data_IF_476323292629
#
_entry.id   IF_476323292629
#
_cell.length_a   1.000
_cell.length_b   1.000
_cell.length_c   1.000
_cell.angle_alpha   90.00
_cell.angle_beta   90.00
_cell.angle_gamma   90.00
#
_symmetry.space_group_name_H-M   'P 1'
#
loop_
_entity.id
_entity.type
_entity.pdbx_description
1 polymer ?
#
# COMPACT_ATOMS: atom_id res chain seq x y z
N UNK A 1 22.36 17.48 -31.79
CA UNK A 1 21.61 16.46 -32.38
C UNK A 1 22.07 15.01 -31.48
N UNK A 2 21.84 14.14 -31.04
CA UNK A 2 22.36 13.12 -30.72
C UNK A 2 21.37 12.21 -30.44
N UNK A 3 20.44 11.18 -30.88
CA UNK A 3 19.58 10.19 -30.55
C UNK A 3 20.06 9.26 -29.65
N UNK A 4 18.99 9.41 -28.47
CA UNK A 4 19.27 8.06 -27.49
C UNK A 4 18.26 7.25 -28.00
N UNK A 5 18.90 5.82 -28.46
CA UNK A 5 17.56 4.81 -28.21
C UNK A 5 16.81 4.23 -27.39
N UNK A 6 15.81 4.44 -27.16
CA UNK A 6 14.74 3.97 -26.89
C UNK A 6 15.00 1.80 -26.61
N UNK A 7 15.12 1.03 -25.88
CA UNK A 7 14.75 -0.30 -25.88
C UNK A 7 13.66 -0.71 -25.32
N UNK A 8 13.09 -1.09 -26.62
CA UNK A 8 11.83 -1.91 -26.01
C UNK A 8 12.14 -3.35 -26.36
N UNK A 9 11.93 -4.12 -25.12
CA UNK A 9 11.71 -5.62 -24.94
C UNK A 9 10.65 -5.74 -24.98
N UNK A 10 10.01 -6.16 -25.65
CA UNK A 10 8.45 -7.36 -26.20
C UNK A 10 8.97 -8.57 -25.70
N UNK A 11 7.76 -9.38 -25.09
CA UNK A 11 7.83 -10.56 -24.79
C UNK A 11 6.95 -11.69 -25.49
N UNK A 12 7.17 -12.52 -26.64
CA UNK A 12 6.42 -13.38 -27.26
C UNK A 12 5.21 -13.98 -27.01
N UNK A 13 4.26 -14.05 -27.71
CA UNK A 13 3.30 -14.86 -27.49
C UNK A 13 3.43 -16.52 -28.28
N UNK A 14 2.99 -17.17 -27.65
CA UNK A 14 2.70 -18.69 -28.08
C UNK A 14 1.57 -19.35 -28.20
N UNK A 15 0.78 -19.26 -28.95
CA UNK A 15 -0.45 -20.37 -29.02
C UNK A 15 0.07 -21.59 -29.47
N UNK A 16 -1.02 -22.95 -28.65
CA UNK A 16 -0.84 -24.41 -29.61
C UNK A 16 -2.18 -24.75 -29.24
N UNK A 17 -2.66 -25.15 -29.63
CA UNK A 17 -4.33 -25.98 -29.54
C UNK A 17 -3.89 -27.48 -30.28
N UNK A 18 -4.59 -28.68 -30.18
CA UNK A 18 -5.47 -28.69 -29.43
C UNK A 18 -4.96 -30.63 -28.74
N UNK A 19 -6.05 -31.34 -28.25
CA UNK A 19 -7.21 -32.44 -28.22
C UNK A 19 -7.73 -32.73 -26.84
N UNK A 20 -9.00 -33.24 -26.81
CA UNK A 20 -9.74 -33.45 -25.87
C UNK A 20 -9.64 -34.77 -25.61
N UNK A 21 -9.91 -35.16 -24.27
CA UNK A 21 -9.66 -36.40 -23.49
C UNK A 21 -10.42 -36.27 -21.59
N UNK A 22 -11.43 -36.46 -21.33
CA UNK A 22 -11.93 -36.63 -20.01
C UNK A 22 -11.62 -38.23 -19.52
N UNK A 23 -11.83 -38.49 -18.39
CA UNK A 23 -11.27 -37.65 -16.72
C UNK A 23 -10.80 -39.02 -16.19
N UNK A 24 -9.85 -38.87 -15.17
CA UNK A 24 -9.44 -39.81 -14.12
C UNK A 24 -8.86 -38.87 -12.45
N UNK A 25 -9.54 -38.65 -11.81
CA UNK A 25 -9.23 -38.45 -10.63
C UNK A 25 -7.75 -38.68 -10.21
N UNK A 26 -6.48 -38.38 -9.74
CA UNK A 26 -5.74 -38.23 -8.49
C UNK A 26 -5.24 -36.74 -8.20
N UNK A 27 -5.37 -36.57 -7.09
CA UNK A 27 -4.60 -35.31 -6.38
C UNK A 27 -3.14 -35.67 -6.47
N UNK A 28 -2.33 -34.68 -7.27
CA UNK A 28 -1.05 -34.48 -7.25
C UNK A 28 -0.84 -33.08 -6.50
N UNK A 29 -0.84 -33.04 -5.28
CA UNK A 29 -0.25 -31.94 -4.90
C UNK A 29 1.40 -32.21 -4.64
N UNK A 30 1.91 -31.76 -5.70
CA UNK A 30 3.61 -31.80 -5.83
C UNK A 30 3.85 -30.89 -5.32
N UNK A 31 3.69 -30.32 -3.77
CA UNK A 31 4.15 -28.96 -3.06
C UNK A 31 5.70 -29.19 -2.87
N UNK A 32 6.22 -28.31 -4.06
CA UNK A 32 7.43 -27.87 -4.32
C UNK A 32 7.29 -26.66 -3.05
N UNK A 33 8.27 -27.33 -1.78
CA UNK A 33 7.73 -26.43 -0.52
C UNK A 33 9.15 -25.61 -0.25
N UNK A 34 9.10 -24.70 -1.03
CA UNK A 34 10.56 -23.55 -0.31
C UNK A 34 9.94 -23.18 1.20
N UNK A 35 10.71 -23.62 2.05
CA UNK A 35 10.12 -23.63 3.36
C UNK A 35 9.85 -22.44 4.09
N UNK A 36 8.79 -22.00 3.92
CA UNK A 36 7.76 -20.77 4.93
C UNK A 36 6.86 -22.05 5.74
N UNK A 37 6.87 -21.96 6.52
CA UNK A 37 5.86 -22.83 7.81
C UNK A 37 4.50 -21.96 7.00
N UNK A 38 3.64 -22.94 7.11
CA UNK A 38 2.10 -22.04 6.65
C UNK A 38 1.50 -21.41 7.71
N UNK A 39 1.86 -21.85 9.31
CA UNK A 39 1.34 -20.62 10.22
C UNK A 39 1.89 -19.28 10.37
N UNK A 40 3.15 -19.51 9.68
CA UNK A 40 4.02 -18.22 9.59
C UNK A 40 3.61 -16.89 8.58
N UNK A 41 2.76 -17.25 7.28
CA UNK A 41 1.93 -16.94 6.47
C UNK A 41 0.22 -16.59 6.54
N UNK A 42 -0.34 -17.46 7.46
CA UNK A 42 -1.24 -17.09 8.03
C UNK A 42 -0.97 -16.24 9.11
N UNK A 43 -0.39 -15.95 10.29
CA UNK A 43 -0.18 -14.75 11.17
C UNK A 43 0.29 -13.72 10.34
N UNK A 44 1.19 -13.64 9.63
CA UNK A 44 1.53 -12.30 8.73
C UNK A 44 0.36 -11.83 7.82
N UNK A 45 -0.59 -12.84 7.30
CA UNK A 45 -1.83 -11.89 7.30
C UNK A 45 -2.86 -10.82 8.01
N UNK A 46 -2.81 -12.14 9.14
CA UNK A 46 -3.76 -12.00 10.20
C UNK A 46 -2.93 -10.41 10.92
N UNK A 47 -2.04 -10.36 11.40
CA UNK A 47 -1.32 -9.32 11.65
C UNK A 47 -1.44 -7.68 10.47
N UNK A 48 -1.50 -8.13 9.24
CA UNK A 48 -2.04 -6.89 7.85
C UNK A 48 -3.22 -6.53 8.39
N UNK A 49 -4.13 -8.01 8.60
CA UNK A 49 -5.85 -6.88 8.81
C UNK A 49 -6.01 -6.74 9.70
N UNK A 50 -5.22 -7.08 10.93
CA UNK A 50 -5.39 -5.61 11.98
C UNK A 50 -4.83 -4.89 12.35
N UNK A 51 -3.87 -4.30 11.16
CA UNK A 51 -3.39 -3.26 10.99
C UNK A 51 -3.88 -2.07 9.97
N UNK A 52 -4.99 -2.92 9.40
CA UNK A 52 -5.44 -2.59 8.29
C UNK A 52 -6.77 -1.91 9.21
N UNK A 53 -7.37 -2.12 9.97
CA UNK A 53 -8.46 -1.89 10.79
C UNK A 53 -8.09 -0.93 12.00
N UNK A 54 -7.07 -1.18 12.39
CA UNK A 54 -6.16 0.10 13.14
C UNK A 54 -6.08 1.20 12.33
N UNK A 55 -5.32 1.29 11.06
CA UNK A 55 -5.23 2.42 9.79
C UNK A 55 -6.79 3.00 9.80
N UNK A 56 -7.74 1.93 9.57
CA UNK A 56 -9.37 2.32 9.27
C UNK A 56 -10.08 3.28 10.14
N UNK A 57 -10.04 2.88 11.32
CA UNK A 57 -10.69 3.70 13.02
C UNK A 57 -9.49 5.02 12.66
N UNK A 58 -8.25 4.80 12.90
CA UNK A 58 -7.34 6.20 12.98
C UNK A 58 -7.79 7.29 12.19
N UNK A 59 -8.47 6.85 10.77
CA UNK A 59 -8.61 8.16 10.00
C UNK A 59 -9.95 8.55 9.93
N UNK A 60 -11.06 7.69 10.46
CA UNK A 60 -12.39 7.67 10.85
C UNK A 60 -12.24 8.84 11.84
N UNK A 61 -11.37 8.37 12.93
CA UNK A 61 -11.73 9.23 14.07
C UNK A 61 -10.78 10.59 13.56
N UNK A 62 -9.97 10.57 12.35
CA UNK A 62 -9.75 12.24 12.28
C UNK A 62 -10.45 13.21 11.52
N UNK A 63 -12.15 12.61 11.41
CA UNK A 63 -13.35 12.83 10.18
C UNK A 63 -13.57 12.72 9.49
N UNK A 64 -12.65 11.64 8.31
CA UNK A 64 -12.96 11.17 7.43
C UNK A 64 -14.21 10.02 7.33
N UNK A 65 -15.17 10.44 6.11
CA UNK A 65 -15.87 9.27 6.16
C UNK A 65 -15.21 7.75 5.65
N UNK A 66 -15.95 6.68 6.01
CA UNK A 66 -15.71 5.12 5.80
C UNK A 66 -14.95 4.95 4.80
N UNK A 67 -15.24 5.32 3.77
CA UNK A 67 -14.96 5.12 2.21
C UNK A 67 -13.56 6.30 1.95
N UNK A 68 -14.16 6.96 2.53
CA UNK A 68 -12.50 8.04 2.57
C UNK A 68 -11.28 6.92 3.41
N UNK A 69 -11.73 7.07 4.05
CA UNK A 69 -10.87 5.63 5.30
C UNK A 69 -10.30 4.49 4.49
N UNK A 70 -11.18 3.92 4.11
CA UNK A 70 -10.96 2.48 3.46
C UNK A 70 -10.22 2.87 2.04
N UNK A 71 -10.35 3.96 1.84
CA UNK A 71 -9.78 4.35 0.11
C UNK A 71 -7.76 4.15 0.88
N UNK A 72 -7.68 5.27 1.37
CA UNK A 72 -6.23 5.61 2.06
C UNK A 72 -5.89 4.33 2.51
N UNK A 73 -6.47 3.18 3.41
CA UNK A 73 -6.29 2.03 3.47
C UNK A 73 -6.10 1.07 2.49
N UNK A 74 -6.75 0.94 1.64
CA UNK A 74 -6.67 0.40 0.10
C UNK A 74 -5.26 0.62 -0.51
N UNK A 75 -4.68 2.13 -0.52
CA UNK A 75 -3.56 2.42 -0.78
C UNK A 75 -2.42 1.96 -0.10
N UNK A 76 -2.19 1.72 1.00
CA UNK A 76 -1.21 1.42 2.14
C UNK A 76 -1.41 0.09 2.01
N UNK A 77 -2.52 -0.79 1.75
CA UNK A 77 -2.30 -2.09 1.84
C UNK A 77 -1.33 -2.60 0.35
N UNK A 78 -1.18 -1.93 -0.84
CA UNK A 78 -0.69 -2.61 -1.89
C UNK A 78 0.79 -2.24 -1.69
N UNK A 79 1.12 -0.86 -0.92
CA UNK A 79 2.45 -0.24 -0.80
C UNK A 79 3.01 -1.34 0.00
N UNK A 80 2.20 -1.78 1.79
CA UNK A 80 3.26 -2.82 2.07
C UNK A 80 2.24 -3.56 2.68
N UNK A 81 1.07 -3.99 2.65
CA UNK A 81 -0.14 -4.95 3.49
C UNK A 81 -0.21 -3.60 4.80
N UNK A 82 -0.26 -2.74 4.97
CA UNK A 82 0.08 -1.82 6.26
C UNK A 82 1.06 -2.12 7.17
N UNK A 83 1.76 -3.01 6.92
CA UNK A 83 3.24 -3.28 7.84
C UNK A 83 4.49 -2.05 7.85
N UNK A 84 4.35 -1.48 9.21
CA UNK A 84 5.26 -1.09 9.34
C UNK A 84 6.44 -0.93 9.09
N UNK A 85 7.00 -2.05 9.60
CA UNK A 85 8.30 -2.39 9.71
C UNK A 85 8.70 -2.70 7.78
N UNK A 86 7.94 -2.61 6.93
CA UNK A 86 8.09 -2.93 5.32
C UNK A 86 9.53 -2.46 4.91
N UNK A 87 10.51 -3.31 3.77
CA UNK A 87 11.47 -2.63 3.87
C UNK A 87 11.23 -2.78 1.88
N UNK A 88 11.80 -1.57 1.18
CA UNK A 88 11.53 -2.91 -0.50
C UNK A 88 13.20 -3.18 -0.53
N UNK A 89 12.87 -4.59 -1.11
CA UNK A 89 13.89 -5.35 -1.90
C UNK A 89 14.74 -4.23 -2.52
N UNK A 90 16.04 -4.09 -2.35
CA UNK A 90 17.03 -3.87 -3.03
C UNK A 90 16.90 -1.97 -3.87
N UNK A 91 15.70 -1.58 -2.39
CA UNK A 91 14.97 -0.14 -3.11
C UNK A 91 14.85 0.69 -1.49
N UNK A 92 14.25 1.74 -1.94
CA UNK A 92 14.38 3.00 -1.04
C UNK A 92 12.94 3.04 -0.50
N UNK A 93 11.88 2.30 -0.34
CA UNK A 93 11.17 2.16 0.21
C UNK A 93 10.70 1.73 1.94
N UNK A 94 10.05 2.33 2.70
CA UNK A 94 10.10 2.11 3.74
C UNK A 94 8.74 2.86 4.28
N UNK A 95 8.04 1.40 5.43
CA UNK A 95 6.85 1.70 6.14
C UNK A 95 5.71 1.39 5.34
N UNK A 96 4.46 2.20 5.78
CA UNK A 96 3.40 2.19 5.57
C UNK A 96 3.06 2.20 4.36
N UNK A 97 3.63 3.17 3.84
CA UNK A 97 3.19 4.19 2.66
C UNK A 97 4.84 4.21 1.94
N UNK A 98 5.78 3.07 2.02
CA UNK A 98 7.05 2.98 1.56
C UNK A 98 7.41 4.68 1.52
N UNK A 99 7.96 5.31 1.91
CA UNK A 99 8.53 6.70 1.71
C UNK A 99 10.32 6.16 1.19
N UNK A 100 10.23 7.05 1.13
CA UNK A 100 11.95 6.51 0.08
C UNK A 100 13.14 7.13 1.22
N UNK A 101 14.07 6.45 1.64
CA UNK A 101 15.45 6.49 2.37
C UNK A 101 16.00 7.52 1.25
N UNK A 102 16.58 8.82 1.91
CA UNK A 102 17.28 9.74 0.85
C UNK A 102 15.96 11.07 0.71
N UNK A 103 14.44 10.71 1.25
CA UNK A 103 13.57 11.54 0.99
C UNK A 103 12.62 11.80 1.73
N UNK A 104 11.35 11.44 2.10
CA UNK A 104 10.64 11.34 2.75
C UNK A 104 10.35 10.25 4.56
N UNK A 105 11.25 9.40 4.04
CA UNK A 105 11.53 8.71 5.38
C UNK A 105 12.90 9.37 6.17
N UNK A 106 13.94 9.79 5.83
CA UNK A 106 14.67 10.54 6.58
C UNK A 106 15.62 11.80 5.86
N UNK A 107 15.20 12.33 5.30
CA UNK A 107 15.82 13.88 4.67
C UNK A 107 15.32 14.90 3.92
N UNK A 108 14.20 14.64 4.00
CA UNK A 108 13.45 15.99 3.41
C UNK A 108 13.42 16.96 4.46
N UNK A 109 13.69 17.97 4.80
CA UNK A 109 13.22 18.93 6.26
C UNK A 109 11.84 19.13 6.53
N UNK A 110 11.57 18.72 7.70
CA UNK A 110 10.04 18.76 8.73
C UNK A 110 9.51 17.72 7.99
N UNK A 111 9.72 17.54 6.47
CA UNK A 111 8.48 16.57 5.79
C UNK A 111 9.02 15.27 6.07
N UNK A 112 9.77 14.92 6.89
CA UNK A 112 10.10 13.02 6.77
C UNK A 112 9.93 12.16 8.49
N UNK A 113 9.69 10.70 8.19
CA UNK A 113 9.53 10.05 9.43
C UNK A 113 10.65 10.18 10.41
N UNK A 114 11.38 10.36 9.96
CA UNK A 114 12.37 10.44 11.34
C UNK A 114 12.54 12.01 12.08
N UNK A 115 12.28 12.89 11.10
CA UNK A 115 12.20 14.05 12.17
C UNK A 115 10.18 14.03 12.68
N UNK A 116 9.97 13.57 12.16
CA UNK A 116 8.59 13.67 12.70
C UNK A 116 8.17 12.93 14.25
N UNK A 117 9.18 11.66 13.98
CA UNK A 117 9.22 10.36 14.90
C UNK A 117 9.78 11.78 16.36
N UNK A 118 11.10 12.02 16.22
CA UNK A 118 11.94 12.56 16.95
C UNK A 118 10.55 14.05 17.58
N UNK A 119 10.38 14.53 16.75
CA UNK A 119 9.88 15.99 17.02
C UNK A 119 8.54 16.21 17.19
N UNK A 120 7.09 15.54 16.69
CA UNK A 120 6.22 15.39 17.06
C UNK A 120 4.92 14.61 17.44
N UNK A 121 5.70 13.15 17.35
CA UNK A 121 5.48 11.81 17.80
C UNK A 121 5.29 11.61 19.24
N UNK A 122 6.30 12.21 20.04
CA UNK A 122 6.63 12.20 21.01
C UNK A 122 7.86 11.01 21.23
N UNK A 123 8.94 11.06 20.48
CA UNK A 123 10.12 10.48 20.20
C UNK A 123 10.13 8.64 20.07
N UNK A 124 8.72 8.39 19.63
CA UNK A 124 8.34 6.86 19.37
C UNK A 124 9.23 6.34 18.03
N UNK A 125 9.50 4.93 17.95
CA UNK A 125 10.05 4.68 16.82
C UNK A 125 9.66 5.25 15.66
N UNK A 126 9.86 5.64 14.62
CA UNK A 126 9.29 5.12 12.94
C UNK A 126 8.92 4.24 12.31
N UNK A 127 9.76 3.34 13.21
CA UNK A 127 8.67 1.68 12.57
C UNK A 127 7.54 1.81 13.54
N UNK A 128 7.34 2.47 14.32
CA UNK A 128 5.86 2.18 14.97
C UNK A 128 4.96 2.61 14.01
N UNK A 129 3.35 1.59 13.89
CA UNK A 129 2.37 1.69 13.85
C UNK A 129 1.71 3.07 13.51
N UNK A 130 1.19 3.53 14.29
CA UNK A 130 0.62 4.88 15.12
C UNK A 130 1.57 6.54 14.87
N UNK A 131 2.50 5.98 15.14
CA UNK A 131 3.51 7.54 14.47
C UNK A 131 3.78 7.18 13.02
N UNK A 132 3.33 5.82 12.03
CA UNK A 132 3.77 6.13 10.91
C UNK A 132 2.12 7.01 10.27
N UNK A 133 1.17 6.23 10.94
CA UNK A 133 -0.34 6.69 10.82
C UNK A 133 -0.30 8.32 10.85
N UNK A 134 0.06 8.66 11.92
CA UNK A 134 -0.03 10.10 12.65
C UNK A 134 0.71 10.86 11.35
N UNK A 135 2.49 10.19 10.92
CA UNK A 135 2.74 10.88 10.12
C UNK A 135 1.99 11.49 8.99
N UNK A 136 1.56 10.35 8.25
CA UNK A 136 0.37 10.36 6.75
C UNK A 136 -0.74 11.41 7.20
N UNK A 137 -1.17 11.16 8.55
CA UNK A 137 -2.12 12.38 8.79
C UNK A 137 -1.13 14.13 8.44
N UNK A 138 0.03 13.98 9.17
CA UNK A 138 0.36 15.65 9.27
C UNK A 138 0.77 15.82 7.85
N UNK A 139 0.85 14.83 7.08
CA UNK A 139 1.45 15.34 6.02
C UNK A 139 0.18 15.77 5.34
N UNK A 140 -0.90 15.42 5.14
CA UNK A 140 -2.41 15.56 4.74
C UNK A 140 -2.51 16.65 4.96
N UNK A 141 -2.75 16.85 6.56
CA UNK A 141 -2.95 18.44 6.93
C UNK A 141 -2.12 19.94 6.74
N UNK A 142 -0.71 19.54 6.46
CA UNK A 142 0.42 20.18 6.29
C UNK A 142 0.45 20.84 5.26
N UNK A 143 0.55 19.76 4.19
CA UNK A 143 0.75 20.16 2.58
C UNK A 143 -0.33 20.00 1.48
N UNK A 144 -1.09 21.31 1.48
CA UNK A 144 -2.22 20.82 0.34
C UNK A 144 -1.78 19.93 -0.38
N UNK A 145 -1.21 19.95 -1.19
CA UNK A 145 -0.33 19.00 -2.69
C UNK A 145 -0.38 17.14 -2.28
N UNK A 146 -0.63 17.09 -0.98
CA UNK A 146 -0.85 15.57 -0.68
C UNK A 146 -1.95 15.48 -0.29
N UNK A 147 -3.01 16.26 -1.03
CA UNK A 147 -4.45 15.90 -1.65
C UNK A 147 -5.51 15.66 -0.50
N UNK A 148 -5.53 15.95 0.60
CA UNK A 148 -6.73 15.75 1.52
C UNK A 148 -7.60 16.74 0.93
N UNK A 149 -7.97 17.90 0.23
CA UNK A 149 -8.98 18.37 -0.27
C UNK A 149 -9.76 17.32 -1.35
N UNK A 150 -8.88 16.87 -2.36
CA UNK A 150 -9.44 15.85 -2.95
C UNK A 150 -9.93 14.52 -2.30
N UNK A 151 -9.47 14.25 -1.43
CA UNK A 151 -9.92 13.02 -0.46
C UNK A 151 -11.17 13.61 -0.27
N UNK A 152 -11.49 14.74 1.03
CA UNK A 152 -12.30 14.77 1.52
C UNK A 152 -13.62 14.84 0.69
N UNK A 153 -13.24 15.61 -0.79
CA UNK A 153 -14.53 15.65 -1.96
C UNK A 153 -15.27 14.21 -2.74
N UNK A 154 -13.97 13.21 -2.37
CA UNK A 154 -14.93 11.80 -3.07
C UNK A 154 -15.74 11.20 -2.08
N UNK A 155 -16.62 10.91 -2.96
CA UNK A 155 -18.42 10.27 -2.59
C UNK A 155 -17.77 9.11 -2.28
N UNK A 156 -17.16 8.18 -3.82
CA UNK A 156 -17.09 7.31 -4.42
C UNK A 156 -15.82 6.33 -3.79
N UNK A 157 -15.79 5.44 -3.18
CA UNK A 157 -14.47 4.43 -2.36
C UNK A 157 -13.48 4.57 -3.85
N UNK A 158 -13.99 4.27 -5.24
CA UNK A 158 -12.63 4.17 -6.65
C UNK A 158 -11.87 5.70 -6.23
N UNK A 159 -12.73 7.03 -6.33
CA UNK A 159 -12.53 8.22 -5.79
C UNK A 159 -11.66 8.35 -4.81
N UNK A 160 -11.64 7.83 -3.63
CA UNK A 160 -11.00 7.85 -2.62
C UNK A 160 -9.60 7.37 -2.62
N UNK A 161 -9.64 6.27 -3.36
CA UNK A 161 -8.48 5.45 -3.52
C UNK A 161 -7.44 6.43 -4.56
N UNK A 162 -7.91 7.25 -5.65
CA UNK A 162 -7.35 7.47 -6.85
C UNK A 162 -7.03 9.17 -6.18
N UNK A 163 -7.88 9.28 -5.04
CA UNK A 163 -7.14 11.01 -4.92
C UNK A 163 -5.87 10.60 -4.21
N UNK A 164 -6.15 9.95 -2.59
CA UNK A 164 -4.87 9.16 -2.12
C UNK A 164 -3.55 8.91 -3.04
N UNK A 165 -3.60 7.90 -4.04
CA UNK A 165 -3.25 7.25 -5.26
C UNK A 165 -2.24 8.39 -5.88
N UNK A 166 -2.82 9.45 -6.41
CA UNK A 166 -2.52 10.07 -7.52
C UNK A 166 -1.32 11.19 -6.42
N UNK A 167 -1.94 11.98 -5.35
CA UNK A 167 -1.35 13.04 -4.53
C UNK A 167 -0.64 12.71 -3.75
N UNK A 168 -0.69 11.73 -2.79
CA UNK A 168 0.41 11.50 -1.65
C UNK A 168 1.23 9.91 -2.03
N UNK A 169 0.75 8.97 -3.12
CA UNK A 169 1.73 8.34 -3.41
C UNK A 169 2.93 8.65 -4.65
N UNK A 170 1.53 9.18 -5.40
CA UNK A 170 2.71 9.40 -6.59
C UNK A 170 2.95 7.81 -7.77
N UNK A 171 2.35 6.96 -7.68
CA UNK A 171 3.19 5.96 -8.75
C UNK A 171 2.95 6.19 -9.71
N UNK A 172 4.27 5.43 -10.19
CA UNK A 172 4.39 4.93 -11.79
C UNK A 172 3.48 4.50 -12.25
N UNK A 173 3.69 2.71 -11.98
CA UNK A 173 1.90 2.14 -12.37
C UNK A 173 1.52 1.41 -11.10
N UNK A 174 0.37 2.07 -11.23
CA UNK A 174 -0.34 2.53 -9.79
C UNK A 174 -0.98 1.51 -9.60
N UNK A 175 -1.44 0.30 -10.31
CA UNK A 175 -2.75 -0.52 -10.29
C UNK A 175 -3.30 -0.15 -9.47
N UNK A 176 -4.47 0.51 -9.93
CA UNK A 176 -5.51 0.97 -9.21
C UNK A 176 -6.55 0.46 -8.54
N UNK A 177 -7.22 -0.82 -9.80
CA UNK A 177 -7.95 -1.87 -9.43
C UNK A 177 -7.90 -2.69 -7.72
N UNK A 178 -6.55 -2.96 -8.06
CA UNK A 178 -5.88 -3.82 -6.78
C UNK A 178 -6.18 -2.74 -5.68
N UNK A 179 -5.57 -1.80 -5.89
CA UNK A 179 -5.75 -1.07 -4.55
C UNK A 179 -7.08 -0.57 -4.38
N UNK A 180 -8.34 -0.78 -5.26
CA UNK A 180 -9.75 -0.63 -5.23
C UNK A 180 -10.49 -1.75 -4.49
N UNK A 181 -9.88 -2.71 -4.98
CA UNK A 181 -10.11 -4.43 -4.49
C UNK A 181 -9.52 -4.38 -2.91
N UNK A 182 -8.29 -3.86 -2.58
CA UNK A 182 -7.90 -3.73 -0.88
C UNK A 182 -8.85 -3.23 -0.30
N UNK A 183 -9.09 -1.83 -0.73
CA UNK A 183 -10.31 -0.36 -0.18
C UNK A 183 -11.59 -1.38 0.17
N UNK A 184 -11.79 -2.10 -0.56
CA UNK A 184 -13.16 -2.68 -0.57
C UNK A 184 -13.30 -3.75 0.29
N UNK A 185 -12.38 -4.72 0.27
CA UNK A 185 -11.85 -5.34 1.63
C UNK A 185 -12.24 -4.85 3.20
N UNK A 186 -11.67 -3.90 2.93
CA UNK A 186 -11.24 -3.29 4.54
C UNK A 186 -12.61 -2.50 4.61
N UNK A 187 -13.46 -2.01 3.42
CA UNK A 187 -14.41 -1.35 3.84
C UNK A 187 -15.65 -2.12 4.39
N UNK A 188 -15.89 -3.17 3.51
CA UNK A 188 -16.42 -4.18 3.68
C UNK A 188 -16.43 -4.77 5.45
N UNK A 189 -15.78 -5.10 5.86
CA UNK A 189 -15.03 -5.42 7.53
C UNK A 189 -16.11 -4.09 8.16
N UNK A 190 -16.23 -2.68 8.01
CA UNK A 190 -16.54 -2.04 8.71
C UNK A 190 -17.77 -0.76 8.38
N UNK A 191 -18.36 -1.49 7.74
CA UNK A 191 -20.13 -1.39 7.11
C UNK A 191 -20.85 -2.29 7.53
#
# INVERSE_FOLDING_TARGET
MHLTRRLTIGCATLVAAATAATPALAADTHVNSVGMSPNASVAALAISTANQDIAFNFFVAKGLTKRQAAGIVGNLTQESGVNPTAQQAGGAGRGIAQWSVGGRWDRYSRDNMVWYAANKAGGVSRWNLNAQLKFTWYELTTYSYYGLAQLKNSTTLRGAVVAFQDRFEGCGTCMTDKRVTYAQQVYNRHV
#
